data_IF_233247550827
#
_entry.id   IF_233247550827
#
_cell.length_a   1.000
_cell.length_b   1.000
_cell.length_c   1.000
_cell.angle_alpha   90.00
_cell.angle_beta   90.00
_cell.angle_gamma   90.00
#
_symmetry.space_group_name_H-M   'P 1'
#
loop_
_entity.id
_entity.type
_entity.pdbx_description
1 polymer ?
#
# COMPACT_ATOMS: atom_id res chain seq x y z
N UNK A 1 41.30 -5.60 -14.01
CA UNK A 1 40.35 -6.57 -13.46
C UNK A 1 39.34 -6.03 -12.22
N UNK A 2 38.27 -5.94 -13.19
CA UNK A 2 36.52 -5.30 -12.45
C UNK A 2 36.13 -6.03 -11.43
N UNK A 3 36.17 -5.41 -10.28
CA UNK A 3 35.50 -5.72 -8.68
C UNK A 3 34.25 -6.05 -8.98
N UNK A 4 33.81 -7.04 -8.45
CA UNK A 4 31.89 -6.71 -7.93
C UNK A 4 31.51 -6.13 -7.73
N UNK A 5 32.16 -4.89 -6.88
CA UNK A 5 31.93 -3.39 -6.52
C UNK A 5 31.43 -2.75 -8.12
N UNK A 6 32.11 -2.91 -8.65
CA UNK A 6 32.26 -2.52 -10.31
C UNK A 6 30.87 -2.94 -11.19
N UNK A 7 30.38 -3.99 -10.89
CA UNK A 7 29.54 -4.49 -11.66
C UNK A 7 27.83 -3.82 -10.90
N UNK A 8 28.02 -3.67 -9.70
CA UNK A 8 26.73 -3.62 -8.94
C UNK A 8 26.50 -1.45 -8.78
N UNK A 9 27.92 -1.03 -8.59
CA UNK A 9 28.30 0.78 -8.62
C UNK A 9 27.11 0.85 -9.85
N UNK A 10 26.37 2.30 -9.49
CA UNK A 10 26.33 2.68 -10.96
C UNK A 10 27.10 3.54 -11.78
N UNK A 11 27.31 3.68 -12.96
CA UNK A 11 27.87 3.80 -13.79
C UNK A 11 28.22 5.54 -13.41
N UNK A 12 27.03 5.97 -13.65
CA UNK A 12 26.81 7.64 -13.24
C UNK A 12 25.72 7.94 -12.39
N UNK A 13 26.27 8.86 -11.10
CA UNK A 13 25.47 9.85 -10.82
C UNK A 13 25.46 11.25 -10.66
N UNK A 14 24.28 11.54 -11.30
CA UNK A 14 24.09 13.18 -11.30
C UNK A 14 23.09 13.86 -10.28
N UNK A 15 23.91 14.33 -9.38
CA UNK A 15 22.23 15.02 -8.02
C UNK A 15 22.49 16.70 -7.83
N UNK A 16 23.18 17.55 -9.04
CA UNK A 16 22.82 18.60 -9.46
C UNK A 16 21.52 19.36 -9.35
N UNK A 17 20.39 18.62 -9.33
CA UNK A 17 18.98 18.97 -9.58
C UNK A 17 18.39 19.42 -7.89
N UNK A 18 17.73 20.09 -7.69
CA UNK A 18 17.23 20.29 -6.00
C UNK A 18 15.89 18.88 -6.75
N UNK A 19 15.17 19.19 -7.58
CA UNK A 19 13.86 18.37 -7.67
C UNK A 19 13.96 16.37 -8.00
N UNK A 20 15.58 16.05 -8.25
CA UNK A 20 15.49 14.59 -8.38
C UNK A 20 17.40 14.02 -8.75
N UNK A 21 17.69 13.31 -8.84
CA UNK A 21 18.91 12.56 -8.78
C UNK A 21 19.03 11.33 -10.07
N UNK A 22 19.89 12.06 -11.03
CA UNK A 22 20.01 11.06 -12.10
C UNK A 22 20.97 9.99 -11.74
N UNK A 23 20.30 8.50 -11.99
CA UNK A 23 21.22 7.33 -12.31
C UNK A 23 20.74 6.47 -13.38
N UNK A 24 22.42 6.54 -13.69
CA UNK A 24 22.33 5.98 -15.23
C UNK A 24 21.58 6.49 -16.39
N UNK A 25 21.29 7.68 -16.14
CA UNK A 25 20.44 7.78 -17.09
C UNK A 25 18.64 7.94 -16.78
N UNK A 26 18.49 7.14 -15.64
CA UNK A 26 17.45 7.19 -15.28
C UNK A 26 17.15 8.95 -13.80
N UNK A 27 15.67 8.84 -13.94
CA UNK A 27 15.43 10.34 -13.34
C UNK A 27 14.94 9.50 -11.71
N UNK A 28 15.34 9.87 -10.45
CA UNK A 28 14.91 9.34 -9.63
C UNK A 28 14.22 10.50 -8.48
N UNK A 29 13.38 10.90 -8.18
CA UNK A 29 12.34 11.73 -7.17
C UNK A 29 12.18 10.88 -6.05
N UNK A 30 12.64 11.62 -4.82
CA UNK A 30 12.62 10.83 -3.52
C UNK A 30 11.66 11.97 -2.43
N UNK A 31 10.42 11.39 -2.31
CA UNK A 31 9.15 11.75 -1.43
C UNK A 31 9.33 11.05 -0.09
N UNK A 32 8.70 12.13 1.22
CA UNK A 32 8.04 11.36 2.47
C UNK A 32 7.33 11.76 2.43
N UNK A 33 6.27 10.69 3.28
CA UNK A 33 4.94 10.90 4.18
C UNK A 33 5.09 11.81 5.69
N UNK A 34 4.79 13.25 5.72
CA UNK A 34 5.46 14.02 6.70
C UNK A 34 4.92 13.31 7.69
N UNK A 35 5.47 13.22 9.26
CA UNK A 35 5.44 12.49 10.76
C UNK A 35 4.00 12.98 10.56
N UNK A 36 3.78 14.18 10.63
CA UNK A 36 1.98 14.70 11.05
C UNK A 36 1.00 14.56 10.42
N UNK A 37 1.65 13.89 9.02
CA UNK A 37 0.58 13.99 7.67
C UNK A 37 0.22 12.37 7.65
N UNK A 38 -0.03 11.79 8.67
CA UNK A 38 -0.29 10.44 8.55
C UNK A 38 -2.58 10.42 9.02
N UNK A 39 -3.00 10.14 8.79
CA UNK A 39 -4.12 9.49 8.81
C UNK A 39 -4.53 9.11 10.56
N UNK A 40 -5.48 9.66 11.36
CA UNK A 40 -5.51 9.39 12.63
C UNK A 40 -6.33 7.51 12.90
N UNK A 41 -6.83 7.35 12.05
CA UNK A 41 -7.13 6.02 12.13
C UNK A 41 -7.25 5.33 10.97
N UNK A 42 -6.71 4.13 10.76
CA UNK A 42 -5.97 3.41 9.69
C UNK A 42 -7.13 2.42 10.20
N UNK A 43 -7.06 1.72 8.46
CA UNK A 43 -7.79 0.13 8.80
C UNK A 43 -6.53 -0.60 8.42
N UNK A 44 -6.71 -1.79 8.77
CA UNK A 44 -6.18 -2.81 7.91
C UNK A 44 -5.42 -3.06 6.47
N UNK A 45 -4.29 -2.88 6.70
CA UNK A 45 -3.58 -2.60 4.97
C UNK A 45 -3.96 -1.56 4.15
N UNK A 46 -3.77 -0.39 5.13
CA UNK A 46 -4.26 0.84 4.75
C UNK A 46 -2.94 0.96 3.65
N UNK A 47 -1.73 1.12 3.60
CA UNK A 47 -0.26 1.18 2.81
C UNK A 47 -0.66 0.15 1.63
N UNK A 48 -1.15 -0.54 1.42
CA UNK A 48 -1.90 -1.41 0.09
C UNK A 48 -1.78 -0.60 -1.05
N UNK A 49 -2.36 -0.08 -1.05
CA UNK A 49 -2.98 1.36 -1.99
C UNK A 49 -1.45 1.81 -2.57
N UNK A 50 -0.82 2.38 -1.77
CA UNK A 50 0.52 3.02 -2.03
C UNK A 50 1.73 1.94 -2.99
N UNK A 51 1.92 1.26 -2.09
CA UNK A 51 2.93 -0.40 -2.34
C UNK A 51 2.25 -0.68 -3.84
N UNK A 52 1.38 -0.60 -4.37
CA UNK A 52 0.54 -1.60 -5.53
C UNK A 52 0.29 -0.27 -6.38
N UNK A 53 1.03 1.23 -6.28
CA UNK A 53 0.65 2.31 -7.10
C UNK A 53 0.78 2.32 -8.77
N UNK A 54 2.28 1.49 -8.76
CA UNK A 54 2.98 1.48 -9.74
C UNK A 54 4.62 0.75 -9.86
N UNK A 55 4.49 -0.24 -11.31
CA UNK A 55 5.89 -0.56 -11.61
C UNK A 55 7.78 0.39 -11.33
N UNK A 56 7.34 1.93 -11.00
CA UNK A 56 8.06 2.85 -10.97
C UNK A 56 8.04 3.51 -9.66
N UNK A 57 7.29 3.07 -8.58
CA UNK A 57 7.13 3.25 -7.59
C UNK A 57 7.87 2.38 -6.58
N UNK A 58 8.99 2.88 -5.63
CA UNK A 58 9.70 2.12 -5.31
C UNK A 58 9.25 2.78 -3.44
N UNK A 59 9.25 1.91 -2.40
CA UNK A 59 8.94 2.34 -1.15
C UNK A 59 9.49 1.50 0.14
N UNK A 60 10.30 2.87 0.93
CA UNK A 60 10.88 2.15 1.88
C UNK A 60 10.12 2.29 3.54
N UNK A 61 9.49 1.28 4.15
CA UNK A 61 9.06 1.64 5.72
C UNK A 61 10.36 1.10 6.51
N UNK A 62 10.37 1.93 7.30
CA UNK A 62 11.58 1.99 8.28
C UNK A 62 10.96 2.39 9.76
N UNK A 63 11.08 0.92 10.67
CA UNK A 63 10.68 0.96 11.87
C UNK A 63 11.61 0.95 12.97
N UNK A 64 11.54 1.79 13.73
CA UNK A 64 12.47 2.07 14.99
C UNK A 64 11.88 1.51 16.15
N UNK A 65 12.26 0.26 17.53
CA UNK A 65 11.39 0.32 18.32
C UNK A 65 12.09 1.13 19.56
N UNK A 66 11.46 1.58 20.02
CA UNK A 66 11.84 2.84 21.00
C UNK A 66 11.91 2.32 22.69
N UNK A 67 12.94 2.31 23.73
CA UNK A 67 12.67 1.79 24.65
C UNK A 67 11.66 2.37 25.63
N UNK A 68 11.02 1.95 25.96
CA UNK A 68 9.49 2.21 26.77
C UNK A 68 9.88 3.43 28.17
N UNK A 69 10.69 2.79 28.83
CA UNK A 69 10.84 3.93 30.12
C UNK A 69 11.31 5.14 29.13
N UNK A 70 12.40 5.36 28.61
CA UNK A 70 12.24 6.52 28.33
C UNK A 70 11.26 7.58 27.40
N UNK A 71 10.42 6.44 26.35
CA UNK A 71 9.68 7.04 25.72
C UNK A 71 8.36 7.73 26.82
N UNK A 72 7.93 6.99 27.80
CA UNK A 72 6.99 7.26 28.66
C UNK A 72 7.57 8.23 29.40
N UNK A 73 8.50 8.31 29.89
CA UNK A 73 9.23 9.79 30.57
C UNK A 73 9.02 11.15 29.51
N UNK A 74 9.35 10.75 28.37
CA UNK A 74 9.28 11.85 27.37
C UNK A 74 7.84 12.30 26.79
N UNK A 75 6.81 11.38 27.09
CA UNK A 75 5.45 11.21 26.91
C UNK A 75 4.72 12.78 27.96
N UNK A 76 5.27 11.77 29.73
CA UNK A 76 4.70 12.03 30.46
C UNK A 76 5.16 14.20 30.66
N UNK A 77 6.18 13.97 30.56
CA UNK A 77 6.74 15.46 30.13
C UNK A 77 6.57 16.59 28.92
N UNK A 78 6.21 15.54 27.36
CA UNK A 78 5.36 16.50 26.89
C UNK A 78 3.85 16.78 27.06
N UNK A 79 3.32 15.86 27.77
CA UNK A 79 2.07 16.17 28.33
C UNK A 79 1.91 17.04 29.70
N UNK A 80 2.65 17.24 30.28
CA UNK A 80 2.49 18.25 31.81
C UNK A 80 2.87 19.72 31.00
N UNK A 81 3.61 19.70 29.91
CA UNK A 81 3.66 21.22 29.36
C UNK A 81 2.53 21.77 28.41
N UNK A 82 2.23 20.66 27.88
CA UNK A 82 1.08 21.33 27.26
C UNK A 82 -0.09 21.67 27.75
N UNK A 83 -0.71 20.76 29.05
CA UNK A 83 -1.13 20.71 29.99
C UNK A 83 -1.10 22.50 30.48
N UNK A 84 0.32 22.88 30.51
CA UNK A 84 0.23 23.99 31.35
C UNK A 84 0.24 25.15 30.49
N UNK A 85 0.87 24.87 28.80
CA UNK A 85 0.45 25.78 27.70
C UNK A 85 -1.16 26.20 27.80
N UNK A 86 -1.87 25.17 27.80
CA UNK A 86 -3.28 25.18 27.79
C UNK A 86 -4.09 25.69 28.86
N UNK A 87 -3.68 25.94 30.24
CA UNK A 87 -4.00 26.79 31.10
C UNK A 87 -3.65 28.44 30.90
N UNK A 88 -2.75 28.57 30.48
CA UNK A 88 -2.32 30.01 29.96
C UNK A 88 -2.64 30.57 28.83
N UNK A 89 -2.86 29.83 27.94
CA UNK A 89 -3.82 30.29 26.53
C UNK A 89 -5.10 30.38 26.93
N UNK A 90 -5.34 31.24 27.02
CA UNK A 90 -6.46 31.88 27.52
C UNK A 90 -7.56 32.13 26.19
N UNK A 91 -7.10 32.77 24.93
CA UNK A 91 -7.66 33.42 23.95
C UNK A 91 -8.03 32.94 22.25
N UNK A 92 -7.54 31.63 22.08
CA UNK A 92 -7.30 31.26 20.72
C UNK A 92 -6.97 29.89 20.32
N UNK A 93 -8.87 29.68 20.35
CA UNK A 93 -9.51 28.58 20.01
C UNK A 93 -8.81 27.58 19.31
N UNK A 94 -7.84 28.02 18.07
CA UNK A 94 -7.09 27.09 17.36
C UNK A 94 -5.72 26.20 18.29
N UNK A 95 -5.50 27.29 19.45
CA UNK A 95 -4.29 26.38 19.75
C UNK A 95 -4.99 25.95 20.85
N UNK A 96 -5.92 25.98 21.24
CA UNK A 96 -6.47 25.05 22.64
C UNK A 96 -6.47 23.97 21.65
N UNK A 97 -7.68 23.86 20.82
CA UNK A 97 -7.46 22.31 19.93
C UNK A 97 -6.72 21.11 19.61
N UNK A 98 -5.37 22.02 19.28
CA UNK A 98 -4.51 21.56 18.54
C UNK A 98 -3.53 21.10 20.33
N UNK A 99 -3.69 22.17 21.34
CA UNK A 99 -2.72 21.11 22.42
C UNK A 99 -3.36 20.53 23.02
N UNK A 100 -4.90 20.14 22.87
CA UNK A 100 -5.87 19.26 23.41
C UNK A 100 -5.47 17.61 23.02
N UNK A 101 -5.44 18.01 21.28
CA UNK A 101 -5.52 16.86 20.26
C UNK A 101 -4.31 16.29 20.75
N UNK A 102 -2.73 16.84 21.07
CA UNK A 102 -1.93 16.34 21.79
C UNK A 102 -1.46 15.67 22.86
N UNK A 103 -2.60 16.15 23.78
CA UNK A 103 -2.23 15.54 24.88
C UNK A 103 -3.10 14.68 25.12
N UNK A 104 -4.52 14.28 24.09
CA UNK A 104 -5.19 13.08 23.86
C UNK A 104 -4.36 12.30 23.52
N UNK A 105 -3.75 12.79 22.24
CA UNK A 105 -2.42 11.53 21.81
C UNK A 105 -1.15 11.02 22.51
N UNK A 106 -0.85 11.89 23.69
CA UNK A 106 -0.12 11.45 24.59
C UNK A 106 -0.44 10.41 25.34
N UNK A 107 -1.65 10.61 26.01
CA UNK A 107 -2.65 10.12 26.91
C UNK A 107 -3.20 8.63 26.11
N UNK A 108 -3.30 8.24 25.20
CA UNK A 108 -3.60 7.18 24.14
C UNK A 108 -2.12 6.23 23.69
N UNK A 109 -1.10 6.33 23.86
CA UNK A 109 0.32 6.04 23.84
C UNK A 109 0.74 5.86 25.07
N UNK A 110 0.70 6.03 25.76
CA UNK A 110 0.72 5.90 27.13
C UNK A 110 -0.04 4.93 27.62
N UNK A 111 -1.58 4.80 27.00
CA UNK A 111 -2.23 3.74 27.78
C UNK A 111 -2.02 2.49 27.08
N UNK A 112 -2.00 2.24 25.74
CA UNK A 112 -1.06 1.37 24.20
C UNK A 112 -0.32 0.82 25.48
N UNK A 113 1.20 1.87 26.12
CA UNK A 113 2.11 1.33 26.06
C UNK A 113 1.90 0.23 27.77
N UNK A 114 1.20 1.02 28.84
CA UNK A 114 0.43 0.59 29.92
C UNK A 114 0.01 -0.74 30.04
N UNK A 115 -1.43 -0.26 29.44
CA UNK A 115 -2.50 -1.33 29.96
C UNK A 115 -2.34 -2.30 28.36
N UNK A 116 -2.52 -2.19 27.00
CA UNK A 116 -2.53 -2.61 26.23
C UNK A 116 -0.88 -4.34 26.60
N UNK A 117 0.08 -3.71 27.07
CA UNK A 117 1.15 -3.81 27.07
C UNK A 117 2.17 -3.91 25.58
N UNK A 118 1.44 -2.99 24.67
CA UNK A 118 2.44 -2.53 23.47
C UNK A 118 3.73 -2.21 23.32
N UNK A 119 4.23 -1.96 21.99
CA UNK A 119 5.43 -1.51 22.24
C UNK A 119 5.30 -0.23 21.23
N UNK A 120 6.45 0.82 21.62
CA UNK A 120 6.67 2.15 20.84
C UNK A 120 7.32 1.92 19.95
N UNK A 121 7.27 2.72 18.46
CA UNK A 121 7.81 2.42 17.25
C UNK A 121 7.97 4.05 16.49
N UNK A 122 9.24 4.58 16.37
CA UNK A 122 9.23 5.72 15.34
C UNK A 122 9.03 4.57 13.69
N UNK A 123 7.95 4.99 13.11
CA UNK A 123 7.59 4.81 11.66
C UNK A 123 8.20 5.86 10.36
N UNK A 124 8.88 5.16 9.67
CA UNK A 124 9.09 6.54 8.51
C UNK A 124 8.83 5.80 7.23
N UNK A 125 7.92 6.71 5.94
CA UNK A 125 7.83 6.13 5.23
C UNK A 125 8.46 7.12 4.08
N UNK A 126 9.32 6.75 2.91
CA UNK A 126 9.81 7.48 2.25
C UNK A 126 9.71 6.20 0.80
N UNK A 127 9.45 7.35 -0.28
CA UNK A 127 9.04 6.88 -1.77
C UNK A 127 9.57 7.15 -2.67
N UNK A 128 9.98 6.41 -3.69
CA UNK A 128 10.99 6.67 -5.01
C UNK A 128 9.91 6.65 -5.61
N UNK A 129 9.89 7.33 -7.01
CA UNK A 129 9.68 7.66 -8.07
C UNK A 129 10.66 7.82 -9.23
N UNK A 130 10.30 6.61 -10.41
CA UNK A 130 11.63 6.92 -11.37
C UNK A 130 10.59 7.20 -12.51
N UNK A 131 11.46 7.51 -13.31
CA UNK A 131 11.07 7.80 -14.88
C UNK A 131 12.32 7.90 -15.78
N UNK A 132 12.09 7.93 -17.04
CA UNK A 132 12.87 8.40 -18.34
C UNK A 132 13.34 9.60 -18.53
N UNK A 133 12.50 10.17 -18.09
CA UNK A 133 12.57 11.46 -18.85
C UNK A 133 12.03 12.63 -17.50
N UNK A 134 12.74 14.08 -17.73
CA UNK A 134 11.88 15.42 -16.64
C UNK A 134 10.89 15.58 -16.80
N UNK A 135 9.96 15.64 -17.56
CA UNK A 135 8.36 15.74 -17.75
C UNK A 135 7.66 14.84 -17.32
N UNK A 136 7.96 13.59 -17.48
CA UNK A 136 7.29 12.39 -16.79
C UNK A 136 7.56 12.05 -15.16
N UNK A 137 8.82 12.36 -14.75
CA UNK A 137 9.21 11.76 -13.17
C UNK A 137 8.36 13.30 -12.52
N UNK A 138 8.19 14.34 -13.06
CA UNK A 138 7.56 15.65 -12.55
C UNK A 138 6.09 15.32 -12.49
N UNK A 139 5.36 14.78 -13.51
CA UNK A 139 3.85 14.16 -13.35
C UNK A 139 3.86 12.77 -12.61
N UNK A 140 4.57 11.64 -13.03
CA UNK A 140 4.63 10.60 -11.70
C UNK A 140 4.50 11.36 -10.01
N UNK A 141 5.52 12.40 -9.85
CA UNK A 141 5.59 12.85 -8.27
C UNK A 141 4.20 13.49 -7.67
N UNK A 142 3.65 14.25 -8.80
CA UNK A 142 2.44 15.11 -8.52
C UNK A 142 1.46 13.65 -8.42
N UNK A 143 1.40 12.74 -9.23
CA UNK A 143 0.31 11.62 -9.32
C UNK A 143 0.44 10.75 -7.70
N UNK A 144 1.65 10.85 -7.59
CA UNK A 144 1.91 10.22 -6.25
C UNK A 144 1.58 11.32 -4.61
N UNK A 145 1.54 12.28 -4.87
CA UNK A 145 1.17 13.27 -3.60
C UNK A 145 -0.23 13.48 -3.70
N UNK A 146 -0.71 13.13 -4.88
CA UNK A 146 -2.09 13.46 -5.28
C UNK A 146 -3.16 11.53 -4.47
N UNK A 147 -2.22 10.63 -5.00
CA UNK A 147 -2.75 9.48 -4.54
C UNK A 147 -2.43 9.78 -2.73
N UNK A 148 -1.48 9.77 -2.34
CA UNK A 148 -1.14 10.04 -0.68
C UNK A 148 -2.31 11.62 -0.40
N UNK A 149 -2.61 12.18 -0.77
CA UNK A 149 -3.62 13.25 -0.15
C UNK A 149 -5.44 12.34 -0.53
N UNK A 150 -5.29 11.91 -1.77
CA UNK A 150 -6.66 10.68 -1.72
C UNK A 150 -6.89 9.75 -0.57
N UNK A 151 -5.74 9.55 0.16
CA UNK A 151 -5.43 8.24 0.94
C UNK A 151 -5.40 9.14 2.73
N UNK A 152 -5.80 10.82 2.38
CA UNK A 152 -5.19 12.11 4.40
C UNK A 152 -4.35 11.56 4.56
N UNK A 153 -3.53 11.61 3.67
CA UNK A 153 -1.87 11.81 3.75
C UNK A 153 -1.14 12.56 3.47
N UNK A 154 -0.02 13.42 4.08
CA UNK A 154 0.50 14.64 3.65
C UNK A 154 1.97 13.65 3.37
N UNK A 155 1.92 13.75 1.72
CA UNK A 155 3.43 13.42 0.82
C UNK A 155 4.27 14.81 0.70
N UNK A 156 5.53 14.71 0.86
CA UNK A 156 6.54 15.90 0.32
C UNK A 156 7.72 15.52 -0.64
N UNK A 157 7.99 16.02 -0.97
CA UNK A 157 9.16 15.94 -2.01
C UNK A 157 10.36 16.25 -1.29
N UNK A 158 11.55 15.63 -1.17
CA UNK A 158 12.91 15.65 -0.60
C UNK A 158 13.76 16.41 -1.35
N UNK A 159 13.01 17.64 -1.45
CA UNK A 159 13.93 18.66 -1.93
C UNK A 159 15.36 19.04 -1.11
N UNK A 160 16.50 19.05 -2.46
CA UNK A 160 17.57 19.00 -2.18
C UNK A 160 18.05 17.95 -0.97
N UNK A 161 17.47 16.67 -0.70
CA UNK A 161 18.04 15.82 -0.52
C UNK A 161 17.60 14.54 -0.70
N UNK A 162 18.01 14.32 -2.37
CA UNK A 162 17.44 13.22 -3.36
C UNK A 162 18.28 11.83 -2.85
N UNK A 163 19.87 12.50 -3.17
CA UNK A 163 20.95 11.82 -2.33
C UNK A 163 20.83 11.11 -1.12
N UNK A 164 20.64 11.30 -0.38
CA UNK A 164 19.79 10.91 1.23
C UNK A 164 18.44 10.01 0.91
N UNK A 165 17.71 10.43 0.16
CA UNK A 165 16.45 9.42 -0.18
C UNK A 165 16.94 8.31 -0.84
N UNK A 166 18.09 8.54 -2.14
CA UNK A 166 18.97 7.39 -2.75
C UNK A 166 19.30 6.31 -1.45
N UNK A 167 19.96 6.72 -1.14
CA UNK A 167 21.22 6.18 0.09
C UNK A 167 20.17 5.25 1.51
N UNK A 168 18.83 6.04 1.66
CA UNK A 168 17.73 5.44 2.68
C UNK A 168 16.88 4.40 2.10
N UNK A 169 16.74 4.18 1.07
CA UNK A 169 16.52 3.01 0.33
C UNK A 169 17.09 1.72 -0.22
N UNK A 170 18.72 2.13 0.17
CA UNK A 170 19.36 0.86 -0.08
C UNK A 170 19.06 -0.05 0.94
N UNK A 171 19.13 -0.98 0.92
CA UNK A 171 18.96 -2.21 1.62
C UNK A 171 20.00 -2.17 3.00
N UNK A 172 20.61 -1.11 3.11
CA UNK A 172 21.76 -1.17 4.56
C UNK A 172 21.17 -0.23 5.68
N UNK A 173 19.35 -0.68 5.94
CA UNK A 173 18.78 -0.63 7.31
C UNK A 173 19.48 0.86 7.43
N UNK A 174 19.48 1.83 6.61
CA UNK A 174 19.92 3.42 7.16
C UNK A 174 19.04 4.08 6.41
N UNK A 175 18.26 5.08 7.79
CA UNK A 175 17.64 6.29 6.87
C UNK A 175 18.39 7.54 7.17
N UNK A 176 18.65 8.66 6.52
CA UNK A 176 19.00 10.08 6.94
C UNK A 176 18.16 10.17 8.22
N UNK A 177 18.77 11.09 9.34
CA UNK A 177 18.59 11.56 10.48
C UNK A 177 17.29 12.86 10.18
N UNK A 178 17.84 13.84 9.04
CA UNK A 178 16.82 14.37 8.70
C UNK A 178 15.51 14.30 8.41
N UNK A 179 15.61 13.21 7.26
CA UNK A 179 14.34 12.08 6.51
C UNK A 179 13.72 11.55 7.70
N UNK A 180 14.38 10.84 8.52
CA UNK A 180 13.76 10.64 9.86
C UNK A 180 13.00 11.31 10.56
N UNK A 181 13.36 12.53 10.96
CA UNK A 181 13.27 13.87 11.53
C UNK A 181 11.63 14.59 11.23
N UNK A 182 12.04 14.34 9.63
CA UNK A 182 10.40 14.84 8.90
C UNK A 182 9.19 13.89 8.87
N UNK A 183 9.64 12.46 8.75
CA UNK A 183 8.58 11.58 8.34
C UNK A 183 8.39 10.64 9.23
N UNK A 184 8.91 11.29 10.44
CA UNK A 184 8.69 9.81 11.44
C UNK A 184 7.65 10.18 12.18
N UNK A 185 6.91 8.90 11.97
CA UNK A 185 5.41 8.84 12.98
C UNK A 185 5.45 8.18 14.37
N UNK A 186 4.77 7.93 15.46
CA UNK A 186 4.87 7.44 16.54
C UNK A 186 3.64 6.74 16.35
N UNK A 187 4.20 5.17 16.57
CA UNK A 187 2.54 4.10 16.21
C UNK A 187 2.97 3.12 17.32
N UNK A 188 2.12 2.10 18.00
CA UNK A 188 2.21 1.22 19.00
C UNK A 188 1.98 -0.23 18.04
N UNK A 189 2.41 -1.05 18.61
CA UNK A 189 2.34 -2.42 17.72
C UNK A 189 1.50 -2.70 17.00
N UNK A 190 -0.08 -2.46 17.48
CA UNK A 190 -1.13 -2.72 16.36
C UNK A 190 -1.24 -1.69 15.28
N UNK A 191 -0.87 -0.25 15.53
CA UNK A 191 -1.24 0.62 14.49
C UNK A 191 0.05 0.04 13.88
N UNK A 192 1.23 -0.22 14.18
CA UNK A 192 2.10 -0.91 13.26
C UNK A 192 1.70 -2.27 12.04
N UNK A 193 0.99 -3.19 13.29
CA UNK A 193 0.63 -4.19 12.66
C UNK A 193 -0.33 -4.00 11.42
N UNK A 194 -1.03 -3.26 11.27
CA UNK A 194 -2.24 -2.24 10.58
C UNK A 194 -1.34 -2.15 9.50
N UNK A 195 -0.17 -1.11 9.53
CA UNK A 195 0.52 -0.72 8.53
C UNK A 195 1.01 -1.78 7.26
N UNK A 196 0.92 -3.08 8.09
CA UNK A 196 1.26 -4.21 6.56
C UNK A 196 0.62 -3.83 5.25
N UNK A 197 1.21 -3.63 4.29
CA UNK A 197 0.81 -3.55 3.15
C UNK A 197 0.27 -4.98 2.27
N UNK A 198 1.06 -5.91 2.50
CA UNK A 198 1.26 -7.40 1.80
C UNK A 198 -0.46 -7.94 2.24
N UNK A 199 -1.30 -7.26 2.03
CA UNK A 199 -2.76 -7.99 2.45
C UNK A 199 -3.65 -8.76 1.29
N UNK A 200 -3.26 -8.73 0.13
CA UNK A 200 -3.47 -9.19 -0.90
C UNK A 200 -2.66 -9.72 -2.31
N UNK A 201 -3.05 -10.92 -2.84
CA UNK A 201 -1.34 -11.52 -4.09
C UNK A 201 -3.04 -11.91 -5.10
N UNK A 202 -2.08 -11.10 -6.15
CA UNK A 202 -2.19 -11.54 -7.34
C UNK A 202 -2.74 -13.12 -7.66
N UNK A 203 -3.55 -13.24 -8.38
CA UNK A 203 -4.35 -14.45 -8.84
C UNK A 203 -4.06 -14.21 -10.38
N UNK A 204 -2.98 -14.72 -10.90
CA UNK A 204 -2.78 -14.77 -12.39
C UNK A 204 -2.00 -16.22 -12.54
N UNK A 205 -2.84 -16.70 -13.33
CA UNK A 205 -2.72 -17.88 -14.16
C UNK A 205 -2.40 -17.25 -15.55
N UNK A 206 -1.23 -17.30 -16.53
CA UNK A 206 -1.09 -16.83 -17.58
C UNK A 206 -2.22 -17.92 -18.71
N UNK A 207 -2.50 -19.11 -18.53
CA UNK A 207 -3.18 -19.89 -19.33
C UNK A 207 -4.62 -20.12 -18.80
N UNK A 208 -5.30 -19.36 -17.74
CA UNK A 208 -6.74 -19.42 -17.24
C UNK A 208 -7.45 -18.25 -17.81
N UNK A 209 -8.67 -18.08 -17.80
CA UNK A 209 -9.62 -17.60 -18.22
C UNK A 209 -9.47 -15.97 -16.44
N UNK A 210 -10.07 -14.99 -17.07
CA UNK A 210 -10.20 -13.71 -16.62
C UNK A 210 -11.46 -13.73 -16.06
N UNK A 211 -11.37 -13.73 -14.27
CA UNK A 211 -12.52 -13.97 -13.76
C UNK A 211 -13.31 -12.91 -13.32
N UNK A 212 -12.20 -11.64 -13.24
CA UNK A 212 -12.74 -10.28 -12.15
C UNK A 212 -11.49 -9.44 -11.74
N UNK A 213 -11.33 -8.41 -11.51
CA UNK A 213 -10.57 -7.84 -10.32
C UNK A 213 -11.02 -7.94 -9.34
N UNK A 214 -9.76 -8.10 -8.76
CA UNK A 214 -9.66 -7.89 -7.08
C UNK A 214 -10.05 -6.94 -6.89
N UNK A 215 -10.84 -6.65 -5.86
CA UNK A 215 -11.13 -5.77 -4.84
C UNK A 215 -9.99 -5.06 -3.90
N UNK A 216 -8.98 -5.42 -3.28
CA UNK A 216 -8.32 -4.90 -2.31
C UNK A 216 -7.53 -4.40 -3.62
N UNK A 217 -6.76 -4.74 -4.67
CA UNK A 217 -5.73 -4.16 -5.15
C UNK A 217 -6.01 -4.01 -6.84
N UNK A 218 -7.18 -3.88 -7.43
CA UNK A 218 -7.76 -3.97 -8.28
C UNK A 218 -6.78 -4.70 -9.63
N UNK A 219 -5.68 -5.58 -9.19
CA UNK A 219 -5.30 -6.61 -10.38
C UNK A 219 -6.11 -7.21 -10.86
N UNK A 220 -6.00 -7.67 -12.21
CA UNK A 220 -6.59 -9.02 -13.11
C UNK A 220 -6.40 -10.23 -12.63
N UNK A 221 -7.99 -10.81 -12.02
CA UNK A 221 -7.44 -12.11 -11.17
C UNK A 221 -7.87 -13.35 -12.59
N UNK A 222 -7.05 -13.69 -13.21
CA UNK A 222 -7.22 -14.52 -13.63
C UNK A 222 -6.61 -15.83 -13.61
N UNK A 223 -7.32 -16.83 -13.46
CA UNK A 223 -7.57 -18.58 -13.32
C UNK A 223 -7.54 -19.71 -14.03
N UNK A 224 -6.47 -20.46 -13.77
CA UNK A 224 -6.74 -21.85 -14.38
C UNK A 224 -7.37 -22.62 -13.16
N UNK A 225 -8.10 -22.89 -13.83
CA UNK A 225 -9.09 -24.44 -13.19
C UNK A 225 -8.43 -25.99 -13.06
N UNK A 226 -7.34 -26.10 -14.74
CA UNK A 226 -6.99 -27.13 -14.57
C UNK A 226 -5.28 -26.79 -14.62
N UNK A 227 -4.97 -25.95 -14.29
CA UNK A 227 -3.53 -25.70 -13.52
C UNK A 227 -2.93 -27.46 -13.05
N UNK A 228 -2.79 -28.29 -12.94
CA UNK A 228 -2.47 -29.61 -12.17
C UNK A 228 -1.53 -29.59 -11.07
N UNK A 229 -0.54 -28.77 -11.01
CA UNK A 229 1.00 -28.26 -10.71
C UNK A 229 0.33 -27.14 -9.32
N UNK A 230 -0.87 -26.74 -9.81
CA UNK A 230 -1.38 -25.76 -8.63
C UNK A 230 -2.53 -26.13 -7.76
N UNK A 231 -3.15 -26.76 -7.98
CA UNK A 231 -4.53 -27.31 -8.01
C UNK A 231 -4.92 -28.86 -8.13
N UNK A 232 -4.97 -29.80 -6.71
CA UNK A 232 -4.86 -31.37 -6.22
C UNK A 232 -6.12 -32.14 -7.84
N UNK A 233 -7.25 -31.00 -8.02
CA UNK A 233 -8.39 -31.12 -8.75
C UNK A 233 -9.12 -30.09 -9.61
N UNK A 234 -9.35 -30.28 -10.41
CA UNK A 234 -10.67 -29.19 -11.35
C UNK A 234 -11.76 -28.91 -10.61
N UNK A 235 -12.29 -29.26 -9.27
CA UNK A 235 -13.57 -29.01 -8.76
C UNK A 235 -13.85 -27.63 -8.13
N UNK A 236 -14.47 -26.68 -8.44
CA UNK A 236 -14.69 -25.26 -8.25
C UNK A 236 -16.12 -25.55 -7.50
N UNK A 237 -16.14 -24.87 -6.66
CA UNK A 237 -17.83 -24.91 -6.11
C UNK A 237 -17.79 -23.26 -5.52
N UNK A 238 -19.34 -23.00 -5.98
CA UNK A 238 -19.23 -21.55 -6.11
C UNK A 238 -20.38 -21.12 -5.09
N UNK A 239 -20.55 -20.90 -3.86
CA UNK A 239 -21.45 -20.59 -3.22
C UNK A 239 -21.91 -18.86 -2.45
N UNK A 240 -22.78 -18.67 -2.38
CA UNK A 240 -23.40 -17.26 -2.02
C UNK A 240 -24.59 -17.37 -1.87
N UNK A 241 -25.03 -16.02 -1.19
CA UNK A 241 -26.63 -15.77 -1.18
C UNK A 241 -27.35 -15.68 -2.49
N UNK A 242 -28.54 -15.90 -2.18
CA UNK A 242 -30.22 -15.77 -3.08
C UNK A 242 -29.67 -14.27 -4.22
N UNK A 243 -29.16 -13.84 -5.61
CA UNK A 243 -29.32 -12.69 -5.91
C UNK A 243 -27.87 -12.18 -6.16
N UNK A 244 -27.06 -12.77 -5.19
CA UNK A 244 -25.22 -12.53 -5.64
C UNK A 244 -24.71 -12.60 -6.83
N UNK A 245 -25.34 -13.31 -7.96
CA UNK A 245 -24.54 -13.43 -8.97
C UNK A 245 -24.19 -14.53 -9.19
N UNK A 246 -23.89 -15.70 -8.78
CA UNK A 246 -23.24 -17.28 -8.94
C UNK A 246 -23.93 -17.57 -10.64
N UNK A 247 -24.78 -17.43 -10.43
CA UNK A 247 -25.60 -17.89 -12.04
C UNK A 247 -24.94 -17.16 -13.44
N UNK A 248 -24.65 -15.58 -13.20
CA UNK A 248 -23.75 -14.55 -13.84
C UNK A 248 -22.37 -15.07 -13.96
N UNK A 249 -21.57 -15.34 -12.71
CA UNK A 249 -20.43 -15.82 -12.70
C UNK A 249 -20.19 -17.51 -13.23
N UNK A 250 -21.48 -18.71 -13.11
CA UNK A 250 -20.99 -19.69 -14.21
C UNK A 250 -21.18 -19.63 -15.49
N UNK A 251 -22.19 -18.50 -15.85
CA UNK A 251 -21.91 -18.18 -17.24
C UNK A 251 -21.01 -17.65 -17.81
N UNK A 252 -20.30 -16.94 -17.08
CA UNK A 252 -19.18 -16.16 -17.59
C UNK A 252 -17.95 -17.15 -18.00
N UNK A 253 -17.55 -18.06 -16.84
CA UNK A 253 -16.97 -19.03 -16.79
C UNK A 253 -16.80 -19.68 -18.22
N UNK A 254 -18.41 -19.75 -18.38
CA UNK A 254 -18.38 -20.76 -20.02
C UNK A 254 -18.58 -20.27 -20.79
N UNK A 255 -18.55 -19.14 -20.77
CA UNK A 255 -18.33 -18.33 -21.98
C UNK A 255 -16.50 -18.44 -22.07
N UNK A 256 -16.26 -18.06 -21.56
CA UNK A 256 -14.62 -17.91 -21.33
C UNK A 256 -13.74 -18.78 -21.86
N UNK A 257 -13.94 -20.10 -21.14
CA UNK A 257 -13.56 -21.62 -21.37
C UNK A 257 -13.93 -21.70 -22.66
N UNK A 258 -14.97 -21.88 -23.39
CA UNK A 258 -15.32 -21.97 -24.86
C UNK A 258 -14.38 -21.39 -25.64
N UNK A 259 -14.36 -19.68 -25.37
CA UNK A 259 -13.79 -19.25 -25.59
C UNK A 259 -11.96 -19.84 -26.06
N UNK A 260 -11.52 -20.00 -24.81
CA UNK A 260 -10.13 -21.16 -25.29
C UNK A 260 -10.77 -22.16 -25.97
N UNK A 261 -11.55 -22.70 -26.26
CA UNK A 261 -12.18 -24.22 -26.78
C UNK A 261 -12.40 -25.37 -26.14
N UNK A 262 -12.33 -25.03 -24.79
CA UNK A 262 -13.19 -25.81 -23.81
C UNK A 262 -14.34 -26.26 -24.02
N UNK A 263 -14.47 -27.61 -24.24
CA UNK A 263 -15.76 -28.15 -24.35
C UNK A 263 -16.88 -28.21 -23.11
N UNK A 264 -17.45 -27.41 -23.00
CA UNK A 264 -18.67 -27.19 -21.84
C UNK A 264 -20.11 -27.69 -21.66
N UNK A 265 -20.22 -27.82 -20.58
CA UNK A 265 -21.22 -28.81 -20.25
C UNK A 265 -22.34 -28.73 -19.20
N UNK A 266 -23.35 -27.60 -19.32
CA UNK A 266 -23.90 -27.83 -18.69
C UNK A 266 -25.63 -28.16 -17.67
N UNK A 267 -25.50 -28.84 -16.67
CA UNK A 267 -26.75 -29.55 -15.97
C UNK A 267 -27.59 -28.34 -14.94
N UNK A 268 -28.41 -28.22 -15.76
CA UNK A 268 -29.60 -27.18 -14.66
C UNK A 268 -30.75 -27.61 -14.56
N UNK A 269 -31.08 -28.16 -13.65
CA UNK A 269 -32.46 -29.52 -13.35
C UNK A 269 -33.10 -28.36 -13.15
N UNK A 270 -33.31 -27.08 -12.55
CA UNK A 270 -34.61 -26.10 -11.96
C UNK A 270 -34.15 -25.12 -12.91
N UNK A 271 -33.31 -24.55 -13.47
CA UNK A 271 -32.93 -22.89 -13.79
C UNK A 271 -32.26 -22.40 -15.00
N UNK A 272 -32.66 -24.10 -15.99
CA UNK A 272 -32.05 -24.07 -17.14
C UNK A 272 -32.18 -22.73 -17.99
N UNK A 273 -33.75 -22.05 -18.10
CA UNK A 273 -33.80 -21.23 -18.91
C UNK A 273 -32.93 -20.09 -19.02
N UNK A 274 -32.46 -19.67 -17.49
CA UNK A 274 -31.39 -18.96 -17.50
C UNK A 274 -30.18 -18.83 -18.59
N UNK A 275 -29.80 -20.04 -18.70
CA UNK A 275 -28.49 -20.79 -19.71
C UNK A 275 -29.09 -20.71 -21.50
N UNK A 276 -30.13 -20.75 -21.61
CA UNK A 276 -30.73 -20.88 -22.85
C UNK A 276 -30.15 -19.87 -24.04
N UNK A 277 -30.37 -18.64 -23.87
CA UNK A 277 -29.65 -17.46 -24.38
C UNK A 277 -28.30 -17.43 -24.86
N UNK A 278 -27.39 -17.70 -23.96
CA UNK A 278 -25.65 -17.73 -23.65
C UNK A 278 -25.94 -19.27 -24.44
N UNK A 279 -26.39 -20.47 -24.49
CA UNK A 279 -26.05 -21.32 -25.26
C UNK A 279 -26.40 -21.44 -26.65
N UNK A 280 -27.35 -20.34 -27.27
CA UNK A 280 -27.85 -20.03 -28.16
C UNK A 280 -26.81 -19.02 -28.64
N UNK A 281 -26.37 -18.03 -28.26
CA UNK A 281 -25.24 -16.96 -29.05
C UNK A 281 -23.77 -17.46 -29.50
N UNK A 282 -23.32 -18.98 -28.02
CA UNK A 282 -22.13 -19.36 -28.59
C UNK A 282 -22.24 -20.70 -29.91
N UNK A 283 -23.53 -20.73 -30.18
CA UNK A 283 -24.06 -22.10 -31.12
C UNK A 283 -23.85 -23.08 -30.46
N UNK A 284 -24.33 -23.41 -29.05
CA UNK A 284 -24.38 -24.71 -28.44
C UNK A 284 -25.71 -24.99 -28.49
N UNK A 285 -26.18 -26.16 -28.11
CA UNK A 285 -27.32 -26.83 -28.28
C UNK A 285 -28.08 -26.88 -26.89
N UNK A 286 -28.78 -26.81 -26.46
CA UNK A 286 -30.13 -26.57 -25.42
C UNK A 286 -30.99 -27.44 -25.59
N UNK A 287 -30.79 -28.62 -24.75
CA UNK A 287 -32.07 -29.45 -24.26
C UNK A 287 -32.98 -29.51 -23.16
N UNK A 288 -33.79 -29.66 -23.66
CA UNK A 288 -34.92 -30.05 -22.42
C UNK A 288 -35.67 -30.91 -22.38
#
# INVERSE_FOLDING_TARGET
>A
QTTDIDIIAPASVDNGSRDYVVVDGIYHAYLYIAGYGYRTRNEAAWLSSLVEAGDNIGISFSFKRMQRDKILSRIAQKTMINRSKMREVADTRSDFEELDSAISSGMYLKEGMNRANQDFYYMSTIIEVTAEDEETIERNVSDVITLCASMDMVCKRADYKHEQGFLSLLPTVSLDADLERKSRRNVLTDSLAAAFPFSSFEVYDPEGIFIGLNKYNNSVAILDFFDADKYSNANACILGMSGAGKTFLMQLIALRLRQQGVQVFIIAPIKGHEFAEVCDRIGGKYIR
#
